data_IF_088914913074
#
_entry.id   IF_088914913074
#
_cell.length_a   1.000
_cell.length_b   1.000
_cell.length_c   1.000
_cell.angle_alpha   90.00
_cell.angle_beta   90.00
_cell.angle_gamma   90.00
#
_symmetry.space_group_name_H-M   'P 1'
#
loop_
_entity.id
_entity.type
_entity.pdbx_description
1 polymer ?
#
# COMPACT_ATOMS: atom_id res chain seq x y z
N UNK A 1 21.59 -11.50 -2.43
CA UNK A 1 22.01 -11.25 -4.18
C UNK A 1 22.96 -12.14 -3.81
N UNK A 2 23.91 -12.37 -3.16
CA UNK A 2 25.19 -13.67 -3.77
C UNK A 2 24.91 -14.45 -3.29
N UNK A 3 23.86 -15.59 -2.78
CA UNK A 3 23.48 -16.35 -3.07
C UNK A 3 22.88 -17.13 -4.28
N UNK A 4 22.24 -15.81 -4.84
CA UNK A 4 21.81 -16.07 -6.38
C UNK A 4 22.53 -16.10 -7.65
N UNK A 5 23.57 -15.16 -7.38
CA UNK A 5 25.10 -15.15 -8.36
C UNK A 5 25.40 -16.52 -8.01
N UNK A 6 25.83 -17.06 -6.81
CA UNK A 6 26.66 -18.40 -6.52
C UNK A 6 25.77 -19.46 -7.31
N UNK A 7 24.59 -19.41 -7.18
CA UNK A 7 23.12 -20.60 -7.57
C UNK A 7 23.05 -20.32 -9.06
N UNK A 8 23.45 -19.26 -9.78
CA UNK A 8 23.41 -19.12 -11.14
C UNK A 8 24.92 -19.85 -11.79
N UNK A 9 25.68 -19.24 -11.23
CA UNK A 9 27.27 -20.14 -11.31
C UNK A 9 27.37 -21.31 -11.36
N UNK A 10 26.58 -22.02 -10.78
CA UNK A 10 26.68 -23.98 -10.59
C UNK A 10 26.06 -24.30 -11.18
N UNK A 11 24.74 -23.83 -11.83
CA UNK A 11 23.54 -23.84 -12.26
C UNK A 11 23.98 -23.94 -13.97
N UNK A 12 25.06 -23.01 -14.34
CA UNK A 12 25.59 -22.31 -15.61
C UNK A 12 24.29 -21.83 -16.00
N UNK A 13 24.00 -21.24 -15.61
CA UNK A 13 22.35 -20.31 -16.02
C UNK A 13 23.36 -18.65 -16.16
N UNK A 14 22.17 -17.83 -17.03
CA UNK A 14 22.53 -16.37 -16.99
C UNK A 14 21.81 -15.76 -15.93
N UNK A 15 22.42 -15.05 -14.91
CA UNK A 15 21.51 -13.98 -14.09
C UNK A 15 21.68 -12.76 -14.34
N UNK A 16 20.51 -11.83 -14.73
CA UNK A 16 20.74 -10.23 -15.04
C UNK A 16 19.85 -9.59 -13.90
N UNK A 17 20.73 -8.70 -13.04
CA UNK A 17 20.40 -7.85 -12.33
C UNK A 17 19.41 -6.64 -12.83
N UNK A 18 18.17 -6.82 -12.49
CA UNK A 18 17.37 -5.08 -13.46
C UNK A 18 17.20 -3.80 -12.49
N UNK A 19 17.92 -2.95 -13.03
CA UNK A 19 17.29 -1.56 -12.17
C UNK A 19 15.79 -1.34 -11.86
N UNK A 20 15.83 -0.43 -10.67
CA UNK A 20 14.54 0.24 -10.78
C UNK A 20 13.96 0.61 -12.56
N UNK A 21 12.97 1.10 -12.75
CA UNK A 21 12.69 1.70 -14.00
C UNK A 21 12.63 3.26 -13.57
N UNK A 22 13.37 3.83 -14.23
CA UNK A 22 13.04 5.25 -14.65
C UNK A 22 12.04 5.54 -14.60
N UNK A 23 11.00 6.73 -13.53
CA UNK A 23 10.41 7.43 -14.12
C UNK A 23 10.23 8.43 -15.16
N UNK A 24 11.14 8.62 -15.71
CA UNK A 24 10.91 9.48 -16.72
C UNK A 24 10.48 8.57 -18.16
N UNK A 25 10.88 7.55 -18.11
CA UNK A 25 10.76 6.76 -19.70
C UNK A 25 8.89 5.98 -19.25
N UNK A 26 8.47 6.74 -18.63
CA UNK A 26 7.03 6.56 -18.48
C UNK A 26 6.24 8.30 -18.86
N UNK A 27 6.87 9.03 -19.59
CA UNK A 27 6.00 10.02 -20.39
C UNK A 27 5.58 10.91 -19.47
N UNK A 28 6.34 11.26 -18.54
CA UNK A 28 5.18 11.74 -17.23
C UNK A 28 4.36 11.08 -16.62
N UNK A 29 3.58 10.51 -17.19
CA UNK A 29 3.14 9.50 -16.33
C UNK A 29 3.52 8.43 -15.11
N UNK A 30 2.58 8.52 -14.05
CA UNK A 30 2.75 7.02 -12.95
C UNK A 30 2.38 6.05 -12.84
N UNK A 31 3.26 5.00 -12.18
CA UNK A 31 2.58 3.80 -11.88
C UNK A 31 1.44 3.58 -11.43
N UNK A 32 0.31 2.61 -12.11
CA UNK A 32 -0.79 2.40 -11.36
C UNK A 32 -0.81 1.82 -9.57
N UNK A 33 0.47 1.52 -9.73
CA UNK A 33 0.79 0.78 -8.04
C UNK A 33 1.69 1.69 -7.57
N UNK A 34 0.99 2.06 -6.16
CA UNK A 34 1.55 3.02 -5.65
C UNK A 34 2.82 2.44 -4.92
N UNK A 35 3.56 3.58 -4.48
CA UNK A 35 5.22 2.98 -3.58
C UNK A 35 6.37 3.39 -4.43
N UNK A 36 7.04 3.55 -4.08
CA UNK A 36 8.50 4.08 -4.97
C UNK A 36 9.24 2.53 -4.93
N UNK A 37 8.83 1.37 -3.85
CA UNK A 37 9.50 0.42 -4.10
C UNK A 37 8.47 -0.37 -5.47
N UNK A 38 7.53 0.15 -6.06
CA UNK A 38 7.10 -0.54 -7.27
C UNK A 38 8.08 -0.32 -8.79
N UNK A 39 8.75 1.04 -8.74
CA UNK A 39 9.61 1.21 -9.38
C UNK A 39 10.56 0.17 -9.72
N UNK A 40 11.17 -0.75 -8.60
CA UNK A 40 12.24 -1.72 -8.31
C UNK A 40 11.09 -3.61 -9.61
N UNK A 41 9.67 -3.36 -8.96
CA UNK A 41 8.95 -4.45 -9.48
C UNK A 41 8.36 -3.79 -11.54
N UNK A 42 8.45 -2.87 -11.69
CA UNK A 42 8.10 -2.29 -12.80
C UNK A 42 9.20 -2.64 -13.98
N UNK A 43 10.59 -2.41 -13.52
CA UNK A 43 11.41 -2.77 -14.09
C UNK A 43 11.84 -4.15 -14.26
N UNK A 44 11.40 -5.01 -13.10
CA UNK A 44 12.16 -6.17 -13.11
C UNK A 44 10.46 -6.95 -14.29
N UNK A 45 9.43 -6.16 -14.06
CA UNK A 45 8.00 -6.76 -15.11
C UNK A 45 8.37 -6.05 -16.45
N UNK A 46 8.90 -5.19 -16.80
CA UNK A 46 9.60 -4.69 -18.46
C UNK A 46 10.97 -5.65 -18.86
N UNK A 47 11.73 -6.14 -18.08
CA UNK A 47 12.66 -7.01 -18.26
C UNK A 47 12.23 -8.37 -18.91
N UNK A 48 11.13 -8.58 -17.64
CA UNK A 48 10.24 -10.18 -18.49
C UNK A 48 9.89 -9.92 -19.45
N UNK A 49 8.89 -8.95 -19.55
CA UNK A 49 8.36 -8.94 -20.67
C UNK A 49 9.27 -9.06 -21.99
N UNK A 50 10.48 -7.93 -21.72
CA UNK A 50 10.66 -7.94 -23.24
C UNK A 50 11.94 -9.18 -23.56
N UNK A 51 12.46 -9.95 -22.30
CA UNK A 51 12.81 -11.11 -22.42
C UNK A 51 11.89 -11.99 -22.77
N UNK A 52 10.59 -12.43 -22.72
CA UNK A 52 9.41 -13.35 -23.01
C UNK A 52 9.30 -12.92 -24.90
N UNK A 53 9.07 -11.48 -25.07
CA UNK A 53 8.70 -10.95 -26.48
C UNK A 53 10.15 -11.45 -27.29
N UNK A 54 11.40 -11.09 -27.01
CA UNK A 54 12.32 -12.03 -27.78
C UNK A 54 12.27 -13.14 -27.81
N UNK A 55 12.11 -13.67 -27.12
CA UNK A 55 11.94 -15.18 -27.07
C UNK A 55 10.77 -15.64 -28.16
N UNK A 56 9.71 -15.31 -27.81
CA UNK A 56 8.48 -15.43 -28.99
C UNK A 56 8.41 -14.93 -30.49
N UNK A 57 9.95 -14.29 -30.70
CA UNK A 57 9.64 -14.22 -32.33
C UNK A 57 8.95 -12.50 -32.34
N UNK A 58 9.00 -11.92 -31.28
CA UNK A 58 8.66 -10.25 -31.39
C UNK A 58 9.81 -9.28 -31.20
N UNK A 59 10.63 -9.66 -31.68
CA UNK A 59 12.64 -8.77 -31.20
C UNK A 59 11.61 -7.33 -31.11
N UNK A 60 11.05 -6.78 -32.21
CA UNK A 60 10.57 -5.05 -32.76
C UNK A 60 9.95 -4.76 -31.54
N UNK A 61 9.10 -5.66 -30.84
CA UNK A 61 8.30 -5.20 -29.31
C UNK A 61 9.08 -5.35 -28.04
N UNK A 62 10.23 -5.51 -28.21
CA UNK A 62 11.07 -5.68 -26.73
C UNK A 62 12.64 -4.85 -27.17
N UNK A 63 12.62 -4.57 -27.99
CA UNK A 63 13.45 -3.28 -28.23
C UNK A 63 13.32 -2.06 -27.03
N UNK A 64 13.97 -1.95 -26.37
CA UNK A 64 13.85 -0.90 -25.61
C UNK A 64 15.17 -0.11 -25.31
N UNK A 65 15.52 0.14 -26.73
CA UNK A 65 17.27 0.22 -27.43
C UNK A 65 17.60 2.20 -27.77
N UNK A 66 17.52 2.45 -26.85
CA UNK A 66 18.35 4.13 -26.92
C UNK A 66 17.21 5.20 -27.07
N UNK A 67 15.58 4.81 -26.44
CA UNK A 67 14.90 5.48 -26.29
C UNK A 67 14.79 6.07 -24.98
N UNK A 68 14.56 7.71 -24.94
CA UNK A 68 14.29 8.00 -23.25
C UNK A 68 13.03 7.48 -22.68
N UNK A 69 11.94 6.94 -23.20
CA UNK A 69 10.81 6.57 -23.26
C UNK A 69 10.39 4.81 -23.28
N UNK A 70 9.89 4.25 -22.79
CA UNK A 70 8.86 3.21 -22.71
C UNK A 70 8.37 2.92 -24.23
N UNK A 71 7.77 1.67 -24.69
CA UNK A 71 7.20 1.54 -25.74
C UNK A 71 5.79 2.03 -25.32
N UNK A 72 4.60 2.21 -26.03
CA UNK A 72 3.44 3.11 -25.52
C UNK A 72 2.44 1.57 -24.65
N UNK A 73 2.91 0.58 -25.00
CA UNK A 73 2.43 -0.82 -24.75
C UNK A 73 2.21 -0.87 -23.30
N UNK A 74 3.69 -1.26 -22.59
CA UNK A 74 4.34 -1.10 -21.58
C UNK A 74 4.11 -0.35 -20.49
N UNK A 75 4.20 1.20 -21.16
CA UNK A 75 3.39 2.49 -20.46
C UNK A 75 2.22 1.95 -19.72
N UNK A 76 1.00 1.79 -21.09
CA UNK A 76 0.15 1.45 -20.79
C UNK A 76 -0.54 0.34 -19.89
N UNK A 77 0.50 -0.83 -19.70
CA UNK A 77 0.01 -1.49 -18.52
C UNK A 77 0.45 -1.62 -16.89
N UNK A 78 1.34 -0.88 -17.42
CA UNK A 78 2.74 -0.42 -16.00
C UNK A 78 1.52 0.74 -15.15
N UNK A 79 0.73 1.90 -16.28
CA UNK A 79 0.00 2.95 -15.71
C UNK A 79 -1.39 2.89 -14.96
N UNK A 80 -1.94 1.24 -15.67
CA UNK A 80 -2.93 0.89 -15.41
C UNK A 80 -2.96 -0.66 -14.28
N UNK A 81 -1.99 -0.70 -14.20
CA UNK A 81 -1.66 -1.89 -13.19
C UNK A 81 -2.64 -1.62 -11.77
N UNK A 82 -3.23 -2.65 -11.18
CA UNK A 82 -3.90 -2.48 -9.96
C UNK A 82 -3.98 -3.92 -9.60
N UNK A 83 -3.73 -3.67 -7.90
CA UNK A 83 -3.52 -4.42 -6.91
C UNK A 83 -4.78 -4.72 -5.74
N UNK A 84 -5.41 -5.90 -5.50
CA UNK A 84 -6.58 -5.26 -4.61
C UNK A 84 -5.68 -5.81 -3.06
N UNK A 85 -5.82 -4.92 -2.16
CA UNK A 85 -4.78 -5.09 -0.72
C UNK A 85 -3.85 -4.33 -1.06
N UNK A 86 -3.29 -3.68 -2.12
CA UNK A 86 -1.89 -2.97 -1.62
C UNK A 86 -2.42 -1.64 -2.06
N UNK A 87 -1.90 -1.07 -1.16
CA UNK A 87 -2.23 0.64 -1.20
C UNK A 87 -3.21 0.94 -1.87
N UNK A 88 -4.79 0.19 -1.24
CA UNK A 88 -5.79 0.52 -2.29
C UNK A 88 -6.63 1.33 -1.49
N UNK A 89 -7.83 2.20 -1.96
CA UNK A 89 -8.22 3.29 -1.32
C UNK A 89 -9.60 2.89 -1.48
N UNK A 90 -10.70 2.78 -0.90
CA UNK A 90 -11.72 1.98 -0.98
C UNK A 90 -12.95 2.78 -0.11
N UNK A 91 -13.42 3.90 -0.19
CA UNK A 91 -14.09 4.98 0.32
C UNK A 91 -15.76 4.67 0.21
N UNK A 92 -16.36 4.22 1.56
CA UNK A 92 -17.70 3.64 1.93
C UNK A 92 -18.85 4.78 1.36
N UNK A 93 -19.44 4.44 0.47
CA UNK A 93 -20.50 4.69 -0.67
C UNK A 93 -22.27 4.71 0.14
N UNK A 94 -22.12 3.66 1.02
CA UNK A 94 -23.55 3.18 1.72
C UNK A 94 -23.33 3.61 3.00
N UNK A 95 -22.76 5.38 3.81
CA UNK A 95 -22.69 6.07 4.89
C UNK A 95 -23.34 6.82 4.00
N UNK A 96 -24.48 7.40 4.81
CA UNK A 96 -25.05 8.95 4.38
C UNK A 96 -24.89 9.75 5.33
N UNK A 97 -24.01 10.71 3.74
CA UNK A 97 -22.84 11.60 4.18
C UNK A 97 -23.80 12.80 5.16
N UNK A 98 -25.41 13.30 5.23
CA UNK A 98 -26.15 14.00 6.04
C UNK A 98 -25.20 14.17 7.47
N UNK A 99 -25.50 12.68 7.87
CA UNK A 99 -25.54 11.84 9.29
C UNK A 99 -24.19 11.69 10.32
N UNK A 100 -23.44 11.11 9.34
CA UNK A 100 -22.36 10.41 10.24
C UNK A 100 -20.96 10.71 9.73
N UNK A 101 -20.46 11.47 8.70
CA UNK A 101 -19.40 11.90 8.00
C UNK A 101 -19.00 10.95 7.07
N UNK A 102 -17.84 11.33 6.59
CA UNK A 102 -16.81 10.21 5.37
C UNK A 102 -16.16 8.89 5.89
N UNK A 103 -16.21 7.77 5.78
CA UNK A 103 -15.66 7.00 6.19
C UNK A 103 -15.06 6.49 4.56
N UNK A 104 -13.38 6.35 4.80
CA UNK A 104 -12.66 5.98 3.78
C UNK A 104 -11.52 4.70 4.28
N UNK A 105 -11.60 3.47 3.45
CA UNK A 105 -10.71 2.29 4.04
C UNK A 105 -9.41 2.72 3.43
N UNK A 106 -8.48 2.43 3.62
CA UNK A 106 -7.01 2.64 3.38
C UNK A 106 -6.39 1.48 3.53
N UNK A 107 -6.40 0.08 2.77
CA UNK A 107 -6.19 -1.50 2.53
C UNK A 107 -4.71 -1.34 2.03
N UNK A 108 -4.54 -2.27 3.23
CA UNK A 108 -2.63 -2.77 2.79
C UNK A 108 -2.51 -4.05 3.59
N UNK A 109 -2.03 -5.28 2.72
CA UNK A 109 -1.59 -6.32 2.99
C UNK A 109 0.16 -6.50 3.55
N UNK A 110 0.35 -5.74 4.01
CA UNK A 110 1.54 -5.60 4.43
C UNK A 110 1.66 -6.24 5.60
N UNK A 111 3.01 -7.16 5.75
CA UNK A 111 3.61 -8.05 7.18
C UNK A 111 4.74 -8.65 7.17
N UNK A 112 5.62 -7.57 7.10
CA UNK A 112 6.86 -7.47 6.96
C UNK A 112 7.33 -6.23 7.71
N UNK A 113 8.16 -6.16 8.37
CA UNK A 113 8.58 -4.45 8.82
C UNK A 113 8.91 -3.34 7.83
N UNK A 114 9.66 -4.23 6.74
CA UNK A 114 10.14 -3.28 5.22
C UNK A 114 8.72 -2.79 4.70
N UNK A 115 7.93 -3.98 4.44
CA UNK A 115 6.65 -3.73 4.03
C UNK A 115 5.50 -2.53 5.23
N UNK A 116 5.82 -2.43 6.18
CA UNK A 116 4.55 -1.79 6.89
C UNK A 116 5.20 -0.19 6.89
N UNK A 117 6.55 -0.03 7.10
CA UNK A 117 7.19 1.22 6.72
C UNK A 117 6.92 1.47 5.39
N UNK A 118 6.77 0.99 4.57
CA UNK A 118 6.22 1.56 3.36
C UNK A 118 4.58 2.24 3.22
N UNK A 119 3.95 1.04 3.73
CA UNK A 119 2.85 1.14 4.29
C UNK A 119 2.28 2.51 4.88
N UNK A 120 2.93 2.23 6.40
CA UNK A 120 2.83 3.74 6.46
C UNK A 120 3.13 4.87 6.16
N UNK A 121 4.62 5.42 5.26
CA UNK A 121 4.21 6.15 4.58
C UNK A 121 3.42 6.33 3.01
N UNK A 122 3.11 5.60 2.25
CA UNK A 122 1.65 5.36 1.82
C UNK A 122 0.35 6.04 1.89
N UNK A 123 0.14 5.58 3.23
CA UNK A 123 -1.13 5.63 4.15
C UNK A 123 -0.92 7.83 4.42
N UNK A 124 0.14 7.73 5.53
CA UNK A 124 0.53 9.33 5.44
C UNK A 124 -0.07 10.44 4.18
N UNK A 125 1.04 10.44 3.36
CA UNK A 125 0.68 11.22 2.39
C UNK A 125 -0.58 11.31 1.49
N UNK A 126 -1.71 9.63 1.60
CA UNK A 126 -2.79 9.79 1.23
C UNK A 126 -3.59 10.42 2.16
N UNK A 127 -4.14 10.43 3.51
CA UNK A 127 -4.50 11.42 4.23
C UNK A 127 -4.35 12.50 4.66
N UNK A 128 -2.55 13.00 4.57
CA UNK A 128 -2.37 14.24 4.24
C UNK A 128 -3.00 15.22 3.14
N UNK A 129 -2.53 14.69 1.85
CA UNK A 129 -2.97 14.93 0.46
C UNK A 129 -4.75 15.00 0.52
N UNK A 130 -5.21 14.17 0.91
CA UNK A 130 -7.00 14.38 1.06
C UNK A 130 -7.60 15.39 0.89
N UNK A 131 -7.87 16.11 0.11
CA UNK A 131 -8.91 16.92 -0.24
C UNK A 131 -10.32 16.64 -0.70
N UNK A 132 -11.51 16.38 0.43
CA UNK A 132 -12.52 15.98 -0.47
C UNK A 132 -13.10 16.49 -1.38
N UNK A 133 -12.74 15.60 -2.55
CA UNK A 133 -13.66 16.40 -3.65
C UNK A 133 -15.01 16.64 -4.06
N UNK A 134 -15.05 17.82 -3.93
CA UNK A 134 -16.24 18.45 -4.26
C UNK A 134 -17.26 18.28 -5.44
N UNK A 135 -17.70 16.73 -5.99
CA UNK A 135 -18.23 16.50 -7.12
C UNK A 135 -19.02 17.97 -7.37
N UNK A 136 -19.18 19.02 -7.70
CA UNK A 136 -20.15 19.67 -8.14
C UNK A 136 -19.34 20.87 -9.54
N UNK A 137 -19.96 20.40 -10.31
CA UNK A 137 -19.52 20.96 -11.62
C UNK A 137 -19.40 22.66 -11.38
N UNK A 138 -18.96 23.23 -12.60
CA UNK A 138 -18.85 24.20 -13.15
C UNK A 138 -19.74 25.52 -12.35
N UNK A 139 -18.84 26.36 -11.87
CA UNK A 139 -18.87 27.65 -12.02
C UNK A 139 -18.04 29.20 -11.65
N UNK A 140 -17.86 30.05 -12.45
CA UNK A 140 -16.55 31.07 -12.04
C UNK A 140 -17.18 31.75 -11.21
N UNK A 141 -16.69 32.12 -10.30
CA UNK A 141 -16.20 33.92 -9.72
C UNK A 141 -15.89 33.84 -8.33
N UNK A 142 -14.66 34.79 -8.15
CA UNK A 142 -14.45 35.59 -7.25
C UNK A 142 -13.57 34.74 -5.78
N UNK A 143 -12.05 34.97 -6.01
CA UNK A 143 -11.07 35.31 -4.64
C UNK A 143 -12.12 36.00 -3.57
N UNK A 144 -11.98 35.60 -2.68
CA UNK A 144 -12.32 35.67 -1.04
C UNK A 144 -12.48 35.02 0.18
N UNK A 145 -11.62 35.26 1.17
CA UNK A 145 -12.01 34.41 2.53
C UNK A 145 -11.52 33.43 2.48
N UNK A 146 -10.49 32.36 2.80
CA UNK A 146 -10.06 31.97 3.90
C UNK A 146 -10.81 31.50 4.91
N UNK A 147 -10.54 30.08 4.96
CA UNK A 147 -11.28 29.10 6.15
C UNK A 147 -11.61 27.79 5.90
N UNK A 148 -11.37 27.93 4.90
CA UNK A 148 -11.80 26.17 4.48
C UNK A 148 -11.38 25.06 5.88
N UNK A 149 -12.57 25.15 6.51
CA UNK A 149 -12.58 24.30 7.94
C UNK A 149 -11.84 22.72 7.18
N UNK A 150 -10.42 22.35 7.67
CA UNK A 150 -10.31 21.22 7.52
C UNK A 150 -11.53 20.20 8.11
N UNK A 151 -12.08 19.44 7.88
CA UNK A 151 -12.75 18.39 8.25
C UNK A 151 -12.13 17.83 9.46
N UNK A 152 -12.33 17.66 10.35
CA UNK A 152 -11.52 17.23 11.14
C UNK A 152 -11.55 15.47 11.08
N UNK A 153 -10.14 14.71 10.43
CA UNK A 153 -10.03 13.55 10.08
C UNK A 153 -10.00 12.73 11.50
N UNK A 154 -10.34 11.66 11.83
CA UNK A 154 -9.77 10.60 13.01
C UNK A 154 -9.40 9.21 12.40
N UNK A 155 -8.23 8.93 12.70
CA UNK A 155 -7.40 7.93 11.99
C UNK A 155 -7.55 7.04 12.44
N UNK A 156 -7.94 6.10 12.48
CA UNK A 156 -8.02 4.21 13.06
C UNK A 156 -7.43 3.79 12.53
N UNK A 157 -6.70 2.91 12.97
CA UNK A 157 -5.58 1.40 12.52
C UNK A 157 -6.96 -0.11 13.04
N UNK A 158 -7.10 -0.43 11.58
CA UNK A 158 -7.79 -2.01 11.72
C UNK A 158 -6.40 -2.98 11.65
N UNK A 159 -6.23 -3.90 12.36
CA UNK A 159 -4.90 -4.94 12.12
C UNK A 159 -5.00 -5.83 12.85
N UNK A 160 -4.86 -6.76 12.59
CA UNK A 160 -4.40 -8.21 12.51
C UNK A 160 -2.59 -8.55 11.60
N UNK A 161 -2.45 -9.68 12.27
CA UNK A 161 -1.08 -10.49 11.83
C UNK A 161 -1.02 -11.85 12.66
N UNK A 162 -1.13 -12.60 11.43
CA UNK A 162 -0.74 -14.47 11.92
C UNK A 162 0.32 -14.50 13.13
N UNK A 163 0.17 -15.36 14.00
CA UNK A 163 1.19 -15.91 15.38
C UNK A 163 2.36 -16.01 14.76
N UNK A 164 2.75 -16.43 13.26
CA UNK A 164 4.21 -16.71 13.02
C UNK A 164 4.50 -15.78 13.14
N UNK A 165 4.04 -14.16 12.61
CA UNK A 165 4.56 -12.67 12.46
C UNK A 165 4.55 -12.62 13.93
N UNK A 166 5.72 -11.41 14.33
CA UNK A 166 6.37 -10.93 15.42
C UNK A 166 5.66 -9.48 15.52
N UNK A 167 4.48 -9.28 15.78
CA UNK A 167 3.12 -7.76 16.59
C UNK A 167 4.15 -7.03 16.71
N UNK A 168 5.28 -7.24 17.99
CA UNK A 168 5.89 -6.24 18.51
C UNK A 168 7.11 -5.58 17.77
N UNK A 169 7.58 -6.38 16.71
CA UNK A 169 8.53 -5.49 15.71
C UNK A 169 8.03 -4.66 13.98
N UNK A 170 6.34 -5.03 13.93
CA UNK A 170 5.78 -4.52 13.07
C UNK A 170 4.98 -3.31 13.37
N UNK A 171 4.50 -3.45 14.82
CA UNK A 171 3.45 -2.26 15.28
C UNK A 171 4.33 -0.72 15.21
N UNK A 172 5.52 -1.14 15.99
CA UNK A 172 6.51 0.39 15.95
C UNK A 172 6.49 0.84 15.07
N UNK A 173 7.29 -0.17 13.91
CA UNK A 173 7.67 0.26 12.18
C UNK A 173 6.25 1.27 11.64
N UNK A 174 5.34 0.61 11.88
CA UNK A 174 4.01 1.18 11.21
C UNK A 174 3.65 2.24 12.03
N UNK A 175 3.82 2.27 13.17
CA UNK A 175 3.75 3.81 13.65
C UNK A 175 4.73 4.97 14.04
N UNK A 176 5.87 4.50 13.87
CA UNK A 176 7.01 5.27 13.53
C UNK A 176 7.00 5.81 11.94
N UNK A 177 6.72 4.98 11.38
CA UNK A 177 6.61 5.46 9.94
C UNK A 177 5.53 6.61 9.84
N UNK A 178 4.14 5.74 10.08
CA UNK A 178 3.22 7.15 10.05
C UNK A 178 3.59 8.82 10.73
N UNK A 179 4.01 8.70 12.26
CA UNK A 179 4.57 9.24 13.35
C UNK A 179 5.43 10.27 12.62
N UNK A 180 6.68 9.91 11.55
CA UNK A 180 7.55 10.79 11.34
C UNK A 180 6.96 11.37 10.09
N UNK A 181 5.82 11.18 9.59
CA UNK A 181 4.79 11.78 8.45
C UNK A 181 3.81 12.48 9.23
N UNK A 182 3.83 12.79 10.61
CA UNK A 182 3.05 13.59 11.20
C UNK A 182 1.52 13.11 11.85
N UNK A 183 1.34 11.59 11.43
CA UNK A 183 -0.03 10.58 10.98
C UNK A 183 0.28 10.43 12.93
N UNK A 184 -1.24 10.30 12.98
CA UNK A 184 -0.74 9.09 14.59
C UNK A 184 -2.53 8.55 14.39
N UNK A 185 -2.69 7.43 14.87
CA UNK A 185 -3.81 6.50 14.86
C UNK A 185 -4.45 7.33 16.18
N UNK A 186 -5.90 7.34 16.22
CA UNK A 186 -6.67 7.55 17.74
C UNK A 186 -6.57 6.32 18.40
N UNK A 187 -7.49 5.55 17.61
CA UNK A 187 -7.79 4.52 18.00
C UNK A 187 -7.25 2.99 17.06
N UNK A 188 -6.65 1.72 17.89
CA UNK A 188 -6.61 0.90 16.84
C UNK A 188 -7.27 -0.79 17.08
N UNK A 189 -7.84 -1.36 16.36
CA UNK A 189 -8.92 -2.63 16.62
C UNK A 189 -8.23 -3.85 16.06
N UNK A 190 -8.36 -4.39 17.08
CA UNK A 190 -7.61 -5.94 16.22
C UNK A 190 -8.78 -7.12 15.95
N UNK A 191 -8.21 -7.53 14.42
CA UNK A 191 -9.35 -8.58 14.15
C UNK A 191 -9.00 -9.89 14.15
N UNK A 192 -9.65 -10.81 14.19
CA UNK A 192 -8.90 -12.62 14.24
C UNK A 192 -8.52 -12.82 13.11
N UNK A 193 -7.48 -13.89 13.54
CA UNK A 193 -7.47 -14.66 12.64
C UNK A 193 -8.07 -15.51 11.79
N UNK A 194 -9.57 -15.18 11.42
CA UNK A 194 -10.82 -15.86 10.71
C UNK A 194 -10.68 -15.68 9.25
N UNK A 195 -9.80 -17.01 8.71
CA UNK A 195 -9.51 -16.63 6.72
C UNK A 195 -10.43 -17.81 6.88
N UNK A 196 -11.86 -17.41 6.72
CA UNK A 196 -13.06 -18.78 5.62
C UNK A 196 -12.88 -18.34 4.46
N UNK A 197 -11.99 -18.62 3.72
CA UNK A 197 -11.99 -18.59 2.07
C UNK A 197 -13.45 -19.05 1.75
N UNK A 198 -14.11 -20.10 2.26
CA UNK A 198 -15.34 -20.87 1.49
C UNK A 198 -16.74 -19.48 2.75
N UNK A 199 -16.44 -19.17 3.28
CA UNK A 199 -17.42 -18.40 4.22
C UNK A 199 -17.92 -16.74 4.24
N UNK A 200 -17.23 -15.85 3.28
CA UNK A 200 -17.57 -14.58 2.80
C UNK A 200 -18.39 -14.50 1.75
N UNK A 201 -19.46 -14.23 1.88
CA UNK A 201 -20.96 -14.54 1.56
C UNK A 201 -21.93 -13.77 2.33
N UNK A 202 -22.89 -13.15 2.38
CA UNK A 202 -24.35 -12.25 2.90
C UNK A 202 -25.27 -13.15 3.71
N UNK A 203 -24.60 -14.81 3.52
CA UNK A 203 -24.98 -16.45 4.24
C UNK A 203 -24.04 -16.99 5.37
N UNK A 204 -23.11 -16.22 5.15
CA UNK A 204 -22.32 -17.03 6.09
C UNK A 204 -22.63 -17.09 7.64
N UNK A 205 -22.51 -18.03 8.34
CA UNK A 205 -23.04 -18.09 9.61
C UNK A 205 -21.78 -18.12 10.42
N UNK A 206 -22.21 -17.01 11.13
CA UNK A 206 -20.34 -16.43 12.15
C UNK A 206 -20.01 -17.69 12.99
N UNK A 207 -19.09 -18.14 13.25
CA UNK A 207 -18.49 -19.35 14.33
C UNK A 207 -19.34 -18.55 15.69
N UNK A 208 -19.66 -19.78 16.09
CA UNK A 208 -20.89 -19.89 17.27
C UNK A 208 -19.87 -19.37 18.42
N UNK A 209 -18.83 -19.96 18.61
CA UNK A 209 -17.11 -19.31 19.56
C UNK A 209 -16.38 -19.27 18.66
N UNK A 210 -16.04 -17.58 18.70
CA UNK A 210 -14.44 -17.02 18.35
C UNK A 210 -13.44 -16.80 19.70
N UNK A 211 -12.62 -17.35 19.25
CA UNK A 211 -11.47 -17.19 20.08
C UNK A 211 -11.04 -16.08 19.85
N UNK A 212 -10.91 -14.91 21.17
CA UNK A 212 -10.37 -13.57 20.69
C UNK A 212 -8.69 -13.71 21.73
N UNK A 213 -8.62 -14.37 22.00
CA UNK A 213 -7.14 -14.66 22.91
C UNK A 213 -5.93 -14.19 22.03
N UNK A 214 -5.80 -14.01 20.60
CA UNK A 214 -4.71 -13.49 19.62
C UNK A 214 -4.91 -11.96 19.83
N UNK A 215 -6.72 -11.87 19.77
CA UNK A 215 -7.09 -9.86 19.25
C UNK A 215 -6.36 -9.40 21.07
N UNK A 216 -6.45 -10.14 22.37
CA UNK A 216 -6.29 -9.73 23.31
C UNK A 216 -4.99 -9.69 23.75
N UNK A 217 -4.01 -10.54 23.07
CA UNK A 217 -2.46 -10.32 23.24
C UNK A 217 -2.16 -8.99 21.76
N UNK A 218 -2.82 -8.84 20.71
CA UNK A 218 -2.02 -7.88 20.05
C UNK A 218 -2.79 -6.63 20.82
N UNK A 219 -3.90 -6.10 21.26
CA UNK A 219 -4.48 -5.01 22.44
C UNK A 219 -3.28 -5.27 23.56
N UNK A 220 -2.70 -5.86 24.08
CA UNK A 220 -1.63 -5.70 24.97
C UNK A 220 -0.68 -4.88 24.74
N UNK A 221 -0.23 -6.06 23.72
CA UNK A 221 1.32 -5.35 23.04
C UNK A 221 1.21 -3.03 22.46
N UNK A 222 -0.01 -3.09 21.48
CA UNK A 222 -0.43 -2.05 21.31
C UNK A 222 0.20 -1.14 22.52
N UNK A 223 -0.65 -1.41 23.38
CA UNK A 223 -1.46 -0.50 25.12
C UNK A 223 0.62 -0.52 25.30
N UNK A 224 1.34 -1.11 25.43
CA UNK A 224 2.49 -1.21 25.91
C UNK A 224 3.54 -0.61 25.60
N UNK A 225 3.09 -0.61 24.27
CA UNK A 225 4.07 0.76 22.76
C UNK A 225 3.68 1.64 23.26
N UNK A 226 2.07 2.21 23.64
CA UNK A 226 1.78 3.61 23.61
C UNK A 226 2.37 4.25 24.83
N UNK A 227 2.24 2.93 26.04
CA UNK A 227 3.27 2.99 27.32
C UNK A 227 4.19 4.03 27.25
N UNK A 228 5.41 2.90 26.78
CA UNK A 228 6.32 3.48 26.42
C UNK A 228 6.87 4.50 25.89
N UNK A 229 6.19 4.67 24.95
CA UNK A 229 6.32 6.20 24.02
C UNK A 229 6.03 7.61 25.21
N UNK A 230 5.27 7.17 26.16
CA UNK A 230 4.70 8.78 27.03
C UNK A 230 5.84 8.57 27.71
N UNK A 231 7.01 8.01 28.11
CA UNK A 231 8.17 7.98 29.12
C UNK A 231 9.41 8.76 28.44
N UNK A 232 9.34 8.56 26.75
CA UNK A 232 10.73 9.30 26.63
C UNK A 232 10.41 10.56 26.44
N UNK A 233 10.22 11.33 26.98
CA UNK A 233 9.93 12.77 26.94
C UNK A 233 10.94 13.23 27.90
N UNK A 234 12.22 13.73 28.15
CA UNK A 234 13.12 14.15 28.77
C UNK A 234 13.52 15.27 28.12
#
# INVERSE_FOLDING_TARGET
MNVLKEKASQLDVPLQVIPPLNANMLNGLKLGLEGEHQYVNAGLAVALCSSWLQRTGRPEAAHLEQTDSLPEQFIKGLTTASLQGRAQIVPDRCFDADNYGDLVFYLDGAHSPESLEVCGKWFSQQVLSYQPQDKSSHEFVSKHLNERVRKQTTQILLFNCMSVRDPQVLLPRLMESCANHGVRFKKALFVPNTSVYFKVGPHSVPPTEVDFSWQFALQKIWENIMHSNKGVKT
#
